data_IF_521049171160
#
_entry.id   IF_521049171160
#
_cell.length_a   1.000
_cell.length_b   1.000
_cell.length_c   1.000
_cell.angle_alpha   90.00
_cell.angle_beta   90.00
_cell.angle_gamma   90.00
#
_symmetry.space_group_name_H-M   'P 1'
#
loop_
_entity.id
_entity.type
_entity.pdbx_description
1 polymer ?
#
# COMPACT_ATOMS: atom_id res chain seq x y z
N UNK A 1 16.59 13.17 -9.52
CA UNK A 1 17.68 13.98 -9.34
C UNK A 1 17.47 14.42 -7.86
N UNK A 2 17.25 15.55 -7.26
CA UNK A 2 17.35 16.00 -5.91
C UNK A 2 16.80 15.00 -5.04
N UNK A 3 15.74 14.44 -5.22
CA UNK A 3 15.54 13.81 -3.97
C UNK A 3 16.22 12.59 -4.05
N UNK A 4 16.11 11.62 -4.70
CA UNK A 4 16.79 10.81 -4.58
C UNK A 4 18.33 10.75 -4.15
N UNK A 5 19.04 12.13 -4.29
CA UNK A 5 19.88 12.18 -3.61
C UNK A 5 20.02 12.63 -1.93
N UNK A 6 18.81 13.01 -1.40
CA UNK A 6 18.46 13.03 -0.09
C UNK A 6 17.95 12.09 0.32
N UNK A 7 17.18 11.23 0.13
CA UNK A 7 17.16 9.95 0.38
C UNK A 7 18.68 9.12 0.22
N UNK A 8 19.62 8.95 -0.15
CA UNK A 8 20.42 8.10 -0.24
C UNK A 8 21.16 8.18 0.79
N UNK A 9 21.50 9.68 1.66
CA UNK A 9 22.11 9.86 2.71
C UNK A 9 21.29 9.46 4.27
N UNK A 10 20.32 8.62 3.91
CA UNK A 10 19.15 8.48 5.25
C UNK A 10 19.90 6.61 5.11
N UNK A 11 20.62 5.90 4.35
CA UNK A 11 20.89 4.54 4.49
C UNK A 11 22.19 4.12 4.84
N UNK A 12 22.51 3.45 5.62
CA UNK A 12 24.19 2.87 6.34
C UNK A 12 24.39 1.93 5.04
N UNK A 13 23.33 0.91 4.67
CA UNK A 13 24.16 0.30 3.73
C UNK A 13 22.85 -0.17 2.00
N UNK A 14 23.30 -0.89 0.99
CA UNK A 14 22.43 -0.81 0.31
C UNK A 14 21.68 -1.94 0.58
N UNK A 15 21.84 -3.15 1.22
CA UNK A 15 20.99 -3.95 1.43
C UNK A 15 20.05 -3.72 2.39
N UNK A 16 19.98 -2.62 3.80
CA UNK A 16 19.09 -2.57 3.95
C UNK A 16 17.76 -1.27 3.18
N UNK A 17 18.65 -0.33 2.07
CA UNK A 17 17.46 0.04 0.90
C UNK A 17 17.19 -0.75 0.23
N UNK A 18 17.65 -1.67 0.16
CA UNK A 18 17.08 -2.99 -1.08
C UNK A 18 15.77 -3.74 0.13
N UNK A 19 15.98 -4.40 0.73
CA UNK A 19 15.44 -5.14 1.63
C UNK A 19 13.32 -3.55 2.35
N UNK A 20 14.50 -2.38 2.65
CA UNK A 20 13.07 -1.56 2.52
C UNK A 20 12.16 -1.55 0.93
N UNK A 21 12.85 -0.88 0.45
CA UNK A 21 12.39 -1.59 -0.78
C UNK A 21 11.30 -2.41 -1.21
N UNK A 22 11.74 -3.55 -1.17
CA UNK A 22 10.59 -5.28 -1.18
C UNK A 22 9.96 -4.94 -0.41
N UNK A 23 9.73 -4.45 0.97
CA UNK A 23 9.29 -4.09 2.08
C UNK A 23 8.22 -3.61 1.63
N UNK A 24 8.14 -1.90 1.13
CA UNK A 24 7.48 -1.02 0.99
C UNK A 24 6.16 -1.75 -0.52
N UNK A 25 7.28 -2.22 -1.48
CA UNK A 25 6.09 -2.48 -2.73
C UNK A 25 5.37 -3.88 -2.02
N UNK A 26 5.34 -4.92 -1.22
CA UNK A 26 5.16 -6.02 -0.68
C UNK A 26 3.87 -5.23 0.20
N UNK A 27 4.18 -4.44 1.16
CA UNK A 27 3.02 -3.99 2.04
C UNK A 27 1.97 -3.11 1.41
N UNK A 28 2.58 -2.34 0.25
CA UNK A 28 1.63 -1.77 -0.42
C UNK A 28 0.96 -1.96 -1.55
N UNK A 29 1.11 -3.17 -1.57
CA UNK A 29 0.64 -3.37 -3.23
C UNK A 29 -0.25 -4.81 -2.84
N UNK A 30 0.33 -5.79 -1.69
CA UNK A 30 -0.09 -7.36 -1.72
C UNK A 30 -1.63 -7.40 -1.10
N UNK A 31 -1.57 -5.72 0.07
CA UNK A 31 -3.05 -6.25 0.49
C UNK A 31 -4.26 -5.73 -0.35
N UNK A 32 -4.15 -4.61 -1.34
CA UNK A 32 -4.12 -3.47 -2.28
C UNK A 32 -4.60 -4.95 -3.28
N UNK A 33 -4.27 -6.10 -3.98
CA UNK A 33 -4.14 -6.69 -4.47
C UNK A 33 -5.15 -8.32 -4.39
N UNK A 34 -5.16 -8.32 -3.11
CA UNK A 34 -5.37 -9.56 -2.15
C UNK A 34 -7.04 -8.93 -2.13
N UNK A 35 -7.13 -8.25 -1.38
CA UNK A 35 -9.00 -7.41 -1.35
C UNK A 35 -9.37 -7.14 -2.54
N UNK A 36 -8.90 -6.61 -3.96
CA UNK A 36 -9.81 -7.06 -4.84
C UNK A 36 -10.16 -8.05 -5.37
N UNK A 37 -9.18 -9.36 -4.94
CA UNK A 37 -9.33 -10.22 -5.69
C UNK A 37 -10.46 -11.65 -3.86
N UNK A 38 -10.65 -10.73 -3.00
CA UNK A 38 -11.17 -11.51 -2.04
C UNK A 38 -12.53 -10.71 -1.87
N UNK A 39 -13.13 -9.22 -2.02
CA UNK A 39 -14.20 -8.32 -2.10
C UNK A 39 -14.80 -7.63 -3.06
N UNK A 40 -15.31 -7.90 -3.47
CA UNK A 40 -16.57 -7.23 -4.70
C UNK A 40 -16.75 -5.98 -4.64
N UNK A 41 -16.57 -5.37 -3.45
CA UNK A 41 -16.78 -3.79 -3.17
C UNK A 41 -15.53 -3.24 -3.17
N UNK A 42 -13.97 -3.64 -3.86
CA UNK A 42 -13.10 -2.77 -3.88
C UNK A 42 -13.02 -2.08 -4.85
N UNK A 43 -13.18 -0.74 -4.56
CA UNK A 43 -13.35 0.09 -5.81
C UNK A 43 -11.52 0.59 -6.22
N UNK A 44 -11.47 1.17 -7.74
CA UNK A 44 -10.32 1.36 -8.47
C UNK A 44 -9.92 2.49 -7.46
N UNK A 45 -10.55 3.64 -6.97
CA UNK A 45 -10.52 4.88 -6.08
C UNK A 45 -9.80 4.11 -4.60
N UNK A 46 -10.15 2.94 -3.69
CA UNK A 46 -9.93 2.86 -2.86
C UNK A 46 -8.50 1.93 -2.95
N UNK A 47 -8.17 1.45 -4.47
CA UNK A 47 -7.02 0.63 -4.49
C UNK A 47 -6.01 1.93 -4.33
N UNK A 48 -6.34 2.92 -5.74
CA UNK A 48 -5.00 3.83 -5.67
C UNK A 48 -4.68 4.32 -4.26
N UNK A 49 -5.91 5.13 -3.58
CA UNK A 49 -5.85 5.58 -2.35
C UNK A 49 -4.74 5.03 -1.34
N UNK A 50 -5.43 3.68 -0.99
CA UNK A 50 -4.10 2.71 -0.13
C UNK A 50 -2.75 2.70 -0.91
N UNK A 51 -2.26 2.65 -1.70
CA UNK A 51 -1.19 2.53 -2.38
C UNK A 51 -0.58 4.01 -2.16
N UNK A 52 -1.35 5.38 -2.76
CA UNK A 52 -0.72 6.40 -1.96
C UNK A 52 -0.36 7.06 -0.80
N UNK A 53 -1.43 6.01 0.57
CA UNK A 53 -1.73 6.57 1.57
C UNK A 53 -0.57 5.59 2.01
N UNK A 54 0.06 4.24 1.86
CA UNK A 54 0.97 3.45 2.10
C UNK A 54 2.40 4.07 2.13
N UNK A 55 2.46 4.95 0.32
CA UNK A 55 3.65 5.79 0.23
C UNK A 55 3.67 6.29 1.28
N UNK A 56 2.52 7.60 1.08
CA UNK A 56 2.68 9.01 2.11
C UNK A 56 3.08 8.76 3.99
N UNK A 57 2.29 7.81 4.06
CA UNK A 57 2.82 7.12 5.92
C UNK A 57 4.22 6.91 5.66
N UNK A 58 4.35 6.33 4.93
CA UNK A 58 6.06 5.30 4.73
C UNK A 58 6.99 6.44 4.91
N UNK A 59 6.96 7.46 3.75
CA UNK A 59 7.72 8.88 3.90
C UNK A 59 7.62 9.28 5.15
N UNK A 60 6.39 10.01 5.49
CA UNK A 60 6.39 10.86 6.63
C UNK A 60 7.23 9.92 7.93
N UNK A 61 6.88 8.64 8.20
CA UNK A 61 7.42 7.77 9.15
C UNK A 61 9.00 8.09 9.40
N UNK A 62 9.23 7.73 7.89
CA UNK A 62 11.04 7.64 7.97
C UNK A 62 11.41 9.23 8.40
N UNK A 63 11.11 10.46 7.69
CA UNK A 63 10.88 11.68 8.37
C UNK A 63 11.13 11.94 9.68
N UNK A 64 10.22 11.18 10.31
CA UNK A 64 10.15 11.32 12.03
C UNK A 64 11.19 10.83 12.52
N UNK A 65 12.32 9.85 11.39
CA UNK A 65 13.83 8.83 12.28
C UNK A 65 12.83 8.03 13.24
N UNK A 66 11.93 7.57 12.78
CA UNK A 66 11.50 5.90 13.20
C UNK A 66 11.30 6.16 14.42
N UNK A 67 10.50 6.72 15.13
CA UNK A 67 9.66 6.67 16.13
C UNK A 67 9.71 5.28 17.10
N UNK A 68 10.58 4.32 18.08
CA UNK A 68 10.80 3.55 19.04
C UNK A 68 11.51 2.53 17.93
N UNK A 69 12.46 2.66 16.88
CA UNK A 69 13.23 1.49 16.42
C UNK A 69 11.76 0.38 15.69
N UNK A 70 10.88 0.80 15.38
CA UNK A 70 9.52 0.29 14.63
C UNK A 70 9.74 -0.09 13.47
N UNK A 71 9.73 -0.56 12.64
CA UNK A 71 9.99 -1.14 11.08
C UNK A 71 8.62 -0.39 10.89
N UNK A 72 8.89 0.16 10.05
CA UNK A 72 8.00 1.47 8.93
C UNK A 72 6.54 0.95 8.63
N UNK A 73 7.14 -0.66 7.93
CA UNK A 73 6.29 -1.49 7.66
C UNK A 73 4.89 -1.97 8.31
N UNK A 74 5.03 -1.61 9.30
CA UNK A 74 3.52 -1.93 10.21
C UNK A 74 2.64 -1.01 10.00
N UNK A 75 2.60 0.11 10.64
CA UNK A 75 1.96 1.53 9.89
C UNK A 75 1.68 1.60 8.98
N UNK A 76 2.38 1.27 7.71
CA UNK A 76 2.20 1.65 6.55
C UNK A 76 1.22 0.04 6.00
N UNK A 77 1.10 -0.94 6.56
CA UNK A 77 0.22 -1.95 6.47
C UNK A 77 -0.55 -1.70 6.59
N UNK A 78 -0.85 -1.13 8.02
CA UNK A 78 -2.41 -0.61 8.74
C UNK A 78 -3.09 0.46 8.17
N UNK A 79 -1.89 1.51 7.53
CA UNK A 79 -2.86 2.81 6.98
C UNK A 79 -3.53 2.57 5.61
N UNK A 80 -2.51 1.77 4.79
CA UNK A 80 -2.96 1.01 3.56
C UNK A 80 -4.21 0.08 3.63
N UNK A 81 -4.44 -0.85 4.06
CA UNK A 81 -5.04 -1.56 4.79
C UNK A 81 -6.75 -0.58 4.75
N UNK A 82 -6.14 0.11 5.96
CA UNK A 82 -7.81 1.30 6.44
C UNK A 82 -7.89 2.38 5.61
N UNK A 83 -7.16 2.42 4.72
CA UNK A 83 -7.63 3.54 3.67
C UNK A 83 -8.13 2.73 2.57
N UNK A 84 -7.98 1.60 1.81
CA UNK A 84 -8.43 0.58 1.32
C UNK A 84 -9.97 0.82 1.75
N UNK A 85 -10.04 0.38 2.62
CA UNK A 85 -11.34 -0.16 3.89
C UNK A 85 -11.87 1.13 3.43
N UNK A 86 -11.79 2.43 4.28
CA UNK A 86 -12.77 3.25 3.70
C UNK A 86 -12.96 3.86 3.12
N UNK A 87 -11.70 4.00 1.93
CA UNK A 87 -12.30 4.41 0.59
C UNK A 87 -13.14 4.01 -0.12
N UNK A 88 -12.77 2.68 0.18
CA UNK A 88 -13.83 1.70 -1.18
C UNK A 88 -15.38 1.53 -0.08
N UNK A 89 -15.15 2.14 0.83
CA UNK A 89 -16.58 2.22 1.69
C UNK A 89 -17.17 3.29 1.54
N UNK A 90 -16.80 4.48 1.33
CA UNK A 90 -17.09 5.54 0.98
C UNK A 90 -17.21 6.16 -0.57
N UNK A 91 -17.24 5.16 -1.17
CA UNK A 91 -16.69 5.72 -3.30
C UNK A 91 -18.12 4.78 -3.32
N UNK A 92 -18.67 4.76 -4.74
CA UNK A 92 -19.30 4.23 -5.41
C UNK A 92 -18.67 3.01 -5.29
N UNK A 93 -19.48 1.37 -5.12
CA UNK A 93 -19.09 0.48 -5.58
C UNK A 93 -19.08 0.37 -7.30
N UNK A 94 -17.71 -0.71 -7.39
CA UNK A 94 -17.30 -1.17 -8.45
C UNK A 94 -18.13 -1.57 -9.03
N UNK A 95 -18.98 -1.47 -10.50
CA UNK A 95 -19.94 -2.08 -11.49
C UNK A 95 -19.49 -3.42 -11.92
N UNK A 96 -20.83 -4.24 -11.63
CA UNK A 96 -20.65 -5.96 -11.03
C UNK A 96 -19.98 -6.77 -12.65
N UNK A 97 -20.30 -5.70 -13.79
CA UNK A 97 -19.06 -5.97 -14.72
C UNK A 97 -17.95 -6.43 -14.54
N UNK A 98 -17.19 -5.90 -13.71
CA UNK A 98 -15.95 -5.79 -13.75
C UNK A 98 -15.51 -7.15 -12.74
N UNK A 99 -16.16 -7.22 -11.63
CA UNK A 99 -15.25 -8.10 -10.69
C UNK A 99 -16.42 -9.47 -11.57
N UNK A 100 -17.64 -10.18 -11.99
CA UNK A 100 -17.97 -11.13 -12.24
C UNK A 100 -17.34 -12.16 -13.02
N UNK A 101 -16.50 -11.87 -13.84
CA UNK A 101 -15.78 -12.84 -14.72
C UNK A 101 -14.45 -13.74 -13.36
N UNK A 102 -14.40 -13.23 -12.56
CA UNK A 102 -13.41 -13.71 -11.97
C UNK A 102 -14.14 -14.37 -10.48
N UNK A 103 -15.24 -14.32 -10.38
CA UNK A 103 -16.14 -15.08 -9.64
C UNK A 103 -17.22 -16.16 -9.96
N UNK A 104 -17.15 -16.24 -12.02
CA UNK A 104 -17.56 -17.12 -12.55
C UNK A 104 -17.27 -18.52 -11.95
N UNK A 105 -18.21 -19.44 -11.53
CA UNK A 105 -17.70 -20.90 -11.10
C UNK A 105 -18.03 -21.63 -12.56
N UNK A 106 -16.55 -21.98 -13.05
CA UNK A 106 -16.30 -22.97 -13.73
C UNK A 106 -17.14 -24.11 -13.27
N UNK A 107 -18.55 -24.15 -14.57
CA UNK A 107 -19.07 -25.73 -14.59
C UNK A 107 -18.65 -26.53 -15.50
#
# INVERSE_FOLDING_TARGET
GIFAFMQVKFFETILEMALYAYTMYGVGITPAVMAVFFWKRVTPAGGTASIGGGMIVTVIWEMFSKPFGIPTVYPALFMSLFLLIIVSLLTKPSDEEKWKPFFRKEV
#
